data_IF_205883689698
#
_entry.id   IF_205883689698
#
_cell.length_a   1.000
_cell.length_b   1.000
_cell.length_c   1.000
_cell.angle_alpha   90.00
_cell.angle_beta   90.00
_cell.angle_gamma   90.00
#
_symmetry.space_group_name_H-M   'P 1'
#
loop_
_entity.id
_entity.type
_entity.pdbx_description
1 polymer ?
#
# COMPACT_ATOMS: atom_id res chain seq x y z
N UNK A 1 -3.96 -10.57 15.83
CA UNK A 1 -4.54 -9.29 15.70
C UNK A 1 -5.21 -9.49 14.21
N UNK A 2 -6.33 -8.68 13.66
CA UNK A 2 -6.88 -9.84 12.37
C UNK A 2 -6.04 -8.84 11.22
N UNK A 3 -5.60 -9.90 10.32
CA UNK A 3 -5.39 -9.15 9.13
C UNK A 3 -6.71 -9.11 8.18
N UNK A 4 -7.14 -7.97 8.19
CA UNK A 4 -8.25 -7.26 7.87
C UNK A 4 -8.86 -8.19 6.35
N UNK A 5 -9.60 -9.49 6.42
CA UNK A 5 -9.89 -10.13 5.23
C UNK A 5 -8.63 -10.29 4.09
N UNK A 6 -7.79 -10.57 4.95
CA UNK A 6 -6.78 -11.64 3.72
C UNK A 6 -5.52 -10.09 3.09
N UNK A 7 -5.61 -9.12 3.06
CA UNK A 7 -4.96 -8.04 2.79
C UNK A 7 -3.54 -7.99 3.21
N UNK A 8 -2.45 -7.75 2.51
CA UNK A 8 -1.51 -7.45 3.23
C UNK A 8 -0.64 -6.24 2.59
N UNK A 9 -0.13 -5.48 3.19
CA UNK A 9 0.44 -3.88 3.26
C UNK A 9 1.87 -4.53 2.98
N UNK A 10 2.58 -3.41 2.36
CA UNK A 10 3.91 -3.50 2.14
C UNK A 10 4.22 -2.17 2.09
N UNK A 11 5.54 -1.48 2.62
CA UNK A 11 6.31 -0.54 1.83
C UNK A 11 7.80 -1.16 1.44
N UNK A 12 8.37 -0.15 0.51
CA UNK A 12 9.24 -0.62 -0.45
C UNK A 12 10.64 -0.03 0.48
N UNK A 13 11.87 -1.09 0.39
CA UNK A 13 13.05 -0.83 0.99
C UNK A 13 13.85 0.56 0.33
N UNK A 14 13.34 1.13 -0.93
CA UNK A 14 14.22 2.00 -1.00
C UNK A 14 14.48 3.31 -0.74
N UNK A 15 15.49 3.50 -0.79
CA UNK A 15 16.06 5.18 0.11
C UNK A 15 15.11 5.89 0.40
N UNK A 16 13.98 6.20 1.23
CA UNK A 16 13.68 7.43 1.76
C UNK A 16 13.84 8.49 1.33
N UNK A 17 15.50 8.78 1.40
CA UNK A 17 15.76 10.07 0.77
C UNK A 17 15.29 10.82 -0.63
N UNK A 18 15.08 9.45 -1.16
CA UNK A 18 14.77 9.94 -2.73
C UNK A 18 13.06 9.92 -2.99
N UNK A 19 12.43 9.51 -1.93
CA UNK A 19 10.92 9.87 -2.65
C UNK A 19 10.43 10.51 -1.13
N UNK A 20 10.09 11.73 -1.97
CA UNK A 20 9.33 12.77 -0.41
C UNK A 20 7.80 12.43 0.26
N UNK A 21 7.48 11.29 -0.92
CA UNK A 21 6.18 10.81 -1.11
C UNK A 21 5.94 9.90 -0.23
N UNK A 22 5.19 9.24 0.54
CA UNK A 22 4.99 7.94 1.85
C UNK A 22 4.07 7.24 0.70
N UNK A 23 4.78 6.21 0.31
CA UNK A 23 4.62 4.98 -0.83
C UNK A 23 3.95 3.54 0.40
N UNK A 24 3.01 3.12 0.01
CA UNK A 24 2.40 1.94 0.52
C UNK A 24 2.13 1.24 -0.52
N UNK A 25 1.92 -0.04 -0.60
CA UNK A 25 1.68 -1.07 -1.19
C UNK A 25 0.39 -2.25 -0.67
N UNK A 26 -0.58 -2.78 -1.04
CA UNK A 26 -1.46 -3.85 -0.53
C UNK A 26 -1.47 -4.79 -1.73
N UNK A 27 -2.29 -6.24 -1.06
CA UNK A 27 -2.57 -7.12 -2.40
C UNK A 27 -3.53 -8.22 -0.97
N UNK A 28 -4.20 -8.37 -1.42
CA UNK A 28 -5.12 -9.51 -1.40
C UNK A 28 -4.64 -10.63 -2.66
N UNK A 29 -4.78 -11.83 -0.51
CA UNK A 29 -4.38 -13.21 -1.61
C UNK A 29 -2.89 -12.99 -2.90
N UNK A 30 -3.30 -13.97 -3.92
CA UNK A 30 -2.56 -14.03 -5.01
C UNK A 30 -3.22 -12.67 -5.77
N UNK A 31 -4.03 -11.85 -5.90
CA UNK A 31 -4.15 -10.74 -6.36
C UNK A 31 -3.83 -9.31 -6.88
N UNK A 32 -4.42 -8.79 -7.95
CA UNK A 32 -3.02 -7.45 -8.35
C UNK A 32 -2.43 -6.42 -7.21
N UNK A 33 -1.46 -6.15 -7.56
CA UNK A 33 -0.76 -4.96 -6.38
C UNK A 33 -1.52 -3.78 -6.51
N UNK A 34 -1.63 -3.03 -5.04
CA UNK A 34 -1.77 -1.64 -5.47
C UNK A 34 -0.93 -0.72 -5.44
N UNK A 35 -0.42 0.21 -5.59
CA UNK A 35 0.72 1.25 -4.72
C UNK A 35 -0.34 2.05 -4.26
N UNK A 36 -0.12 2.71 -3.19
CA UNK A 36 -0.32 3.95 -2.43
C UNK A 36 0.48 5.05 -2.51
N UNK A 37 -0.27 6.37 -2.95
CA UNK A 37 0.87 7.07 -2.64
C UNK A 37 -0.10 8.35 -1.62
N UNK A 38 0.78 9.03 -0.60
CA UNK A 38 0.00 10.49 -0.47
C UNK A 38 -0.04 11.29 -1.13
N UNK A 39 -1.57 11.73 -1.47
CA UNK A 39 -1.38 13.37 -2.22
C UNK A 39 -1.89 14.42 -1.63
N UNK A 40 -0.35 15.05 -0.52
CA UNK A 40 -0.44 16.38 0.10
C UNK A 40 -1.97 17.45 -0.01
N UNK A 41 -1.80 17.39 -1.24
CA UNK A 41 -2.70 18.80 -1.83
C UNK A 41 -4.09 18.41 -1.80
N UNK A 42 -4.55 16.73 -1.56
CA UNK A 42 -6.07 16.33 -1.59
C UNK A 42 -6.29 16.16 -0.37
N UNK A 43 -5.29 15.58 0.85
CA UNK A 43 -5.33 14.90 1.65
C UNK A 43 -5.53 13.49 1.74
N UNK A 44 -5.48 12.72 1.05
CA UNK A 44 -6.04 11.44 -0.20
C UNK A 44 -5.03 10.67 -0.75
N UNK A 45 -5.32 9.79 0.17
CA UNK A 45 -4.47 8.48 -0.89
C UNK A 45 -4.92 7.99 -2.31
N UNK A 46 -4.14 8.23 -2.94
CA UNK A 46 -3.92 7.85 -4.44
C UNK A 46 -3.83 6.42 -4.79
N UNK A 47 -4.88 5.46 -5.07
CA UNK A 47 -4.21 4.56 -6.18
C UNK A 47 -4.18 4.09 -7.08
N UNK A 48 -3.13 3.21 -7.35
CA UNK A 48 -2.95 2.51 -8.89
C UNK A 48 -2.49 1.60 -8.66
N UNK A 49 -3.32 0.53 -9.64
CA UNK A 49 -2.85 -0.70 -10.13
C UNK A 49 -1.39 -1.11 -10.75
N UNK A 50 -0.87 -2.16 -10.43
CA UNK A 50 0.52 -1.96 -10.46
C UNK A 50 0.34 -3.78 -11.37
N UNK A 51 1.06 -3.16 -12.66
CA UNK A 51 1.81 -4.26 -13.60
C UNK A 51 2.11 -5.20 -13.00
N UNK A 52 2.63 -6.60 -12.80
CA UNK A 52 4.04 -7.47 -12.09
C UNK A 52 5.28 -7.08 -12.69
N UNK A 53 5.13 -6.45 -14.06
CA UNK A 53 6.41 -6.10 -14.78
C UNK A 53 7.18 -4.27 -14.50
N UNK A 54 6.21 -3.18 -13.87
CA UNK A 54 6.51 -2.19 -13.34
C UNK A 54 7.19 -2.23 -11.90
N UNK A 55 7.37 -3.40 -11.04
CA UNK A 55 7.61 -3.92 -9.50
C UNK A 55 8.20 -5.05 -9.06
N UNK A 56 9.16 -4.71 -8.75
CA UNK A 56 10.23 -6.00 -8.52
C UNK A 56 9.53 -6.37 -6.95
N UNK A 57 8.83 -7.54 -6.93
CA UNK A 57 8.26 -7.93 -5.41
C UNK A 57 9.69 -8.00 -4.48
N UNK A 58 10.63 -8.64 -4.62
CA UNK A 58 11.72 -8.43 -3.54
C UNK A 58 11.78 -7.45 -2.78
N UNK A 59 11.33 -6.49 -3.53
CA UNK A 59 11.76 -4.73 -2.66
C UNK A 59 10.90 -4.35 -1.66
N UNK A 60 9.53 -5.27 -1.91
CA UNK A 60 8.59 -4.93 -0.70
C UNK A 60 8.96 -5.54 0.85
N UNK A 61 8.77 -5.04 1.38
CA UNK A 61 8.94 -5.29 3.12
C UNK A 61 7.42 -5.35 3.51
N UNK A 62 7.00 -6.30 3.91
CA UNK A 62 5.50 -6.65 4.55
C UNK A 62 5.52 -5.36 5.93
N UNK A 63 4.80 -4.56 5.87
CA UNK A 63 4.31 -3.42 6.42
C UNK A 63 3.55 -4.00 7.97
N UNK A 64 3.35 -3.70 9.40
CA UNK A 64 2.89 -3.83 10.41
C UNK A 64 1.25 -3.27 9.94
N UNK A 65 0.00 -4.01 10.20
CA UNK A 65 -0.85 -2.56 9.43
C UNK A 65 -1.23 -1.89 11.04
N UNK A 66 -0.23 -2.02 11.77
CA UNK A 66 -0.59 -0.70 13.09
C UNK A 66 0.67 0.35 12.58
N UNK A 67 1.62 0.18 11.36
CA UNK A 67 2.37 1.15 10.62
C UNK A 67 1.97 1.75 9.98
N UNK A 68 0.92 1.55 9.31
CA UNK A 68 -0.29 2.06 7.97
C UNK A 68 -0.79 3.29 8.58
N UNK A 69 -0.95 4.36 8.37
CA UNK A 69 -1.81 5.34 8.91
C UNK A 69 -3.13 4.85 8.59
N UNK A 70 -4.20 5.47 9.68
CA UNK A 70 -5.50 5.36 9.81
C UNK A 70 -6.44 5.48 8.58
N UNK A 71 -6.25 6.70 8.11
CA UNK A 71 -6.79 7.34 7.06
C UNK A 71 -6.89 6.33 5.43
N UNK A 72 -5.39 5.91 5.84
CA UNK A 72 -4.98 4.44 4.90
C UNK A 72 -5.81 3.28 4.77
N UNK A 73 -5.64 3.02 5.85
CA UNK A 73 -6.39 1.29 6.52
C UNK A 73 -7.82 1.48 6.06
N UNK A 74 -8.66 2.82 6.13
CA UNK A 74 -10.56 3.01 5.86
C UNK A 74 -10.01 3.04 4.41
N UNK A 75 -9.46 3.46 3.71
CA UNK A 75 -9.28 3.38 2.39
C UNK A 75 -9.06 2.17 1.50
N UNK A 76 -7.97 1.20 2.37
CA UNK A 76 -7.85 0.09 2.06
C UNK A 76 -9.43 -1.29 2.45
N UNK A 77 -9.80 -0.61 3.42
CA UNK A 77 -11.00 -1.55 3.80
C UNK A 77 -12.01 -1.47 2.92
N UNK A 78 -12.36 -0.14 2.04
CA UNK A 78 -13.47 0.44 1.44
C UNK A 78 -12.76 -0.45 -0.16
N UNK A 79 -11.73 -0.25 -0.32
CA UNK A 79 -11.29 -0.52 -2.05
C UNK A 79 -11.31 -1.86 -2.15
N UNK A 80 -10.97 -3.03 -0.62
CA UNK A 80 -11.43 -4.29 -1.08
C UNK A 80 -12.96 -5.05 -0.47
N UNK A 81 -13.66 -4.12 0.11
CA UNK A 81 -14.92 -4.08 -0.09
C UNK A 81 -16.04 -4.76 -0.93
N UNK A 82 -15.13 -4.40 -1.94
CA UNK A 82 -16.25 -4.79 -3.40
C UNK A 82 -15.56 -6.39 -3.79
#
# INVERSE_FOLDING_TARGET
>A
MAATNGIRVYTQLVDKAAHDVELFYSRRGNGPIYRWSYEAARQHWRVLRMHLSDFATHELCLASWKSVPDELQTQLAQHYVE
#
